data_IF_989739358022
#
_entry.id   IF_989739358022
#
_cell.length_a   1.000
_cell.length_b   1.000
_cell.length_c   1.000
_cell.angle_alpha   90.00
_cell.angle_beta   90.00
_cell.angle_gamma   90.00
#
_symmetry.space_group_name_H-M   'P 1'
#
loop_
_entity.id
_entity.type
_entity.pdbx_description
1 polymer ?
#
# COMPACT_ATOMS: atom_id res chain seq x y z
N UNK A 1 -2.72 -20.04 -5.17
CA UNK A 1 -2.91 -19.01 -6.56
C UNK A 1 -4.50 -19.05 -7.32
N UNK A 2 -4.81 -20.56 -7.77
CA UNK A 2 -6.00 -20.31 -8.37
C UNK A 2 -7.25 -19.94 -7.95
N UNK A 3 -7.77 -19.25 -6.73
CA UNK A 3 -8.48 -18.85 -6.69
C UNK A 3 -8.83 -17.30 -6.40
N UNK A 4 -7.29 -16.55 -6.12
CA UNK A 4 -7.07 -15.60 -6.05
C UNK A 4 -7.70 -15.10 -7.40
N UNK A 5 -6.50 -15.72 -8.95
CA UNK A 5 -6.79 -15.61 -10.43
C UNK A 5 -8.17 -15.49 -10.58
N UNK A 6 -9.23 -16.34 -9.75
CA UNK A 6 -10.83 -17.10 -10.60
C UNK A 6 -11.49 -15.40 -9.99
N UNK A 7 -11.09 -14.78 -9.02
CA UNK A 7 -11.73 -13.59 -8.45
C UNK A 7 -11.50 -11.90 -8.99
N UNK A 8 -9.94 -12.19 -9.68
CA UNK A 8 -9.83 -10.73 -10.36
C UNK A 8 -9.83 -11.06 -11.88
N UNK A 9 -10.78 -12.15 -12.38
CA UNK A 9 -10.59 -12.11 -14.14
C UNK A 9 -12.17 -11.70 -14.44
N UNK A 10 -11.93 -10.97 -15.35
CA UNK A 10 -12.73 -10.16 -15.69
C UNK A 10 -14.29 -11.06 -16.72
N UNK A 11 -15.80 -10.49 -16.35
CA UNK A 11 -15.76 -9.52 -15.31
C UNK A 11 -15.43 -10.01 -13.76
N UNK A 12 -15.51 -8.86 -12.89
CA UNK A 12 -15.13 -8.87 -11.77
C UNK A 12 -16.66 -8.99 -10.77
N UNK A 13 -16.78 -9.66 -10.09
CA UNK A 13 -17.61 -9.78 -8.82
C UNK A 13 -17.57 -8.81 -7.73
N UNK A 14 -17.95 -7.70 -7.54
CA UNK A 14 -17.57 -6.72 -6.62
C UNK A 14 -17.58 -7.72 -5.40
N UNK A 15 -18.41 -8.20 -4.89
CA UNK A 15 -18.66 -8.81 -3.47
C UNK A 15 -17.28 -9.82 -3.35
N UNK A 16 -17.36 -10.93 -4.08
CA UNK A 16 -15.95 -12.15 -4.17
C UNK A 16 -14.95 -11.08 -4.20
N UNK A 17 -14.29 -9.87 -4.73
CA UNK A 17 -13.56 -9.06 -4.98
C UNK A 17 -13.35 -8.60 -3.61
N UNK A 18 -14.17 -7.97 -3.38
CA UNK A 18 -13.55 -7.53 -1.88
C UNK A 18 -13.57 -8.21 -0.55
N UNK A 19 -14.10 -9.82 -0.65
CA UNK A 19 -13.78 -10.84 0.32
C UNK A 19 -12.61 -11.19 0.29
N UNK A 20 -12.13 -11.05 -0.89
CA UNK A 20 -11.05 -12.00 -1.39
C UNK A 20 -9.67 -11.28 -1.17
N UNK A 21 -10.12 -9.87 -1.35
CA UNK A 21 -8.58 -8.96 -0.93
C UNK A 21 -8.67 -9.00 0.77
N UNK A 22 -9.51 -8.84 1.02
CA UNK A 22 -9.71 -8.99 2.80
C UNK A 22 -9.52 -10.13 3.32
N UNK A 23 -9.61 -11.23 2.71
CA UNK A 23 -8.92 -12.82 2.93
C UNK A 23 -7.36 -12.53 3.19
N UNK A 24 -6.85 -12.13 1.88
CA UNK A 24 -5.83 -12.33 1.83
C UNK A 24 -4.88 -11.41 2.70
N UNK A 25 -5.72 -9.95 2.86
CA UNK A 25 -5.25 -8.72 3.73
C UNK A 25 -4.90 -9.61 5.36
N UNK A 26 -5.95 -10.18 5.56
CA UNK A 26 -5.98 -10.99 6.79
C UNK A 26 -5.10 -12.33 7.25
N UNK A 27 -4.11 -12.47 6.02
CA UNK A 27 -3.07 -13.75 6.19
C UNK A 27 -2.11 -13.36 6.90
N UNK A 28 -1.73 -12.04 6.80
CA UNK A 28 -0.81 -10.79 7.33
C UNK A 28 -0.70 -11.35 9.01
N UNK A 29 -1.91 -12.43 9.72
CA UNK A 29 -2.03 -11.95 11.33
C UNK A 29 -1.14 -13.49 11.37
N UNK A 30 -0.92 -14.42 10.35
CA UNK A 30 -0.37 -15.05 10.99
C UNK A 30 0.63 -15.51 10.03
N UNK A 31 2.02 -15.89 11.13
CA UNK A 31 3.46 -15.83 10.50
C UNK A 31 3.34 -17.26 9.53
N UNK A 32 2.69 -18.08 9.69
CA UNK A 32 2.75 -18.92 8.93
C UNK A 32 2.49 -18.95 7.69
N UNK A 33 1.73 -17.75 6.99
CA UNK A 33 1.39 -17.32 5.68
C UNK A 33 2.69 -16.63 4.88
N UNK A 34 3.58 -16.38 5.80
CA UNK A 34 4.63 -15.03 5.13
C UNK A 34 5.23 -15.26 4.59
N UNK A 35 5.86 -16.49 3.96
CA UNK A 35 6.91 -17.06 3.39
C UNK A 35 5.67 -17.27 1.52
N UNK A 36 4.33 -17.50 2.28
CA UNK A 36 3.35 -17.77 0.89
C UNK A 36 3.15 -16.39 -0.04
N UNK A 37 3.04 -15.30 1.22
CA UNK A 37 2.66 -14.34 0.88
C UNK A 37 3.73 -13.28 0.09
N UNK A 38 4.82 -13.77 0.19
CA UNK A 38 6.16 -13.10 -0.15
C UNK A 38 6.43 -13.78 -1.25
N UNK A 39 6.16 -15.11 -1.65
CA UNK A 39 6.92 -15.69 -2.90
C UNK A 39 5.78 -15.80 -3.54
N UNK A 40 4.09 -15.03 -3.48
CA UNK A 40 2.99 -14.53 -4.39
C UNK A 40 2.97 -13.43 -4.66
N UNK A 41 4.23 -12.52 -3.61
CA UNK A 41 3.88 -10.91 -3.60
C UNK A 41 3.61 -10.42 -5.19
N UNK A 42 3.70 -10.49 -5.65
CA UNK A 42 3.86 -9.86 -7.55
C UNK A 42 2.69 -10.28 -8.17
N UNK A 43 2.33 -11.33 -8.25
CA UNK A 43 1.02 -12.16 -8.55
C UNK A 43 -0.31 -11.31 -7.73
N UNK A 44 -0.16 -11.42 -6.49
CA UNK A 44 -0.88 -10.90 -5.51
C UNK A 44 -1.67 -9.29 -6.09
N UNK A 45 -0.54 -8.64 -5.86
CA UNK A 45 -0.22 -7.40 -6.09
C UNK A 45 -1.21 -7.07 -7.55
N UNK A 46 -0.55 -7.32 -8.23
CA UNK A 46 -0.53 -7.44 -9.98
C UNK A 46 -2.58 -7.92 -9.98
N UNK A 47 -2.75 -8.83 -9.33
CA UNK A 47 -3.80 -9.76 -9.40
C UNK A 47 -5.19 -8.66 -8.89
N UNK A 48 -5.09 -7.42 -7.39
CA UNK A 48 -5.53 -6.87 -7.27
C UNK A 48 -5.32 -5.31 -7.14
N UNK A 49 -4.61 -4.67 -8.13
CA UNK A 49 -4.14 -3.40 -8.20
C UNK A 49 -5.28 -2.59 -9.02
N UNK A 50 -6.44 -3.02 -9.79
CA UNK A 50 -7.50 -2.34 -10.19
C UNK A 50 -8.18 -1.63 -9.05
N UNK A 51 -8.13 -2.72 -8.23
CA UNK A 51 -8.73 -2.49 -6.62
C UNK A 51 -8.68 -0.97 -6.13
N UNK A 52 -7.17 -0.13 -6.63
CA UNK A 52 -6.81 1.46 -6.70
C UNK A 52 -8.21 2.89 -7.62
N UNK A 53 -8.36 1.99 -8.35
CA UNK A 53 -8.98 2.85 -9.14
C UNK A 53 -10.64 2.47 -9.12
N UNK A 54 -10.90 1.37 -7.99
CA UNK A 54 -12.51 1.25 -7.83
C UNK A 54 -13.36 2.64 -7.14
N UNK A 55 -14.71 2.62 -8.19
CA UNK A 55 -15.17 3.77 -7.47
C UNK A 55 -16.02 2.73 -6.07
N UNK A 56 -15.39 2.00 -5.63
CA UNK A 56 -16.04 1.32 -4.06
C UNK A 56 -15.13 1.20 -3.28
N UNK A 57 -15.12 2.42 -2.33
CA UNK A 57 -14.45 2.96 -1.25
C UNK A 57 -14.09 1.37 -0.45
N UNK A 58 -14.81 0.83 -0.31
CA UNK A 58 -14.60 -0.68 0.58
C UNK A 58 -13.22 -1.40 -0.13
N UNK A 59 -13.26 -1.68 -1.51
CA UNK A 59 -12.05 -1.94 -2.08
C UNK A 59 -11.22 -1.04 -2.21
N UNK A 60 -11.14 -0.06 -2.26
CA UNK A 60 -10.12 1.01 -2.12
C UNK A 60 -9.13 0.53 -0.84
N UNK A 61 -9.91 1.15 0.07
CA UNK A 61 -9.66 0.94 1.59
C UNK A 61 -8.85 -0.80 2.08
N UNK A 62 -9.64 -1.87 1.70
CA UNK A 62 -9.01 -3.23 2.02
C UNK A 62 -7.19 -3.92 0.93
N UNK A 63 -7.28 -2.96 -0.26
CA UNK A 63 -5.97 -2.80 -1.11
C UNK A 63 -5.32 -1.67 -0.52
N UNK A 64 -5.20 -0.76 -0.09
CA UNK A 64 -4.48 0.43 0.72
C UNK A 64 -3.97 -0.34 1.73
N UNK A 65 -5.04 -1.20 2.71
CA UNK A 65 -4.14 -2.44 3.60
C UNK A 65 -3.47 -3.56 3.36
N UNK A 66 -3.78 -3.89 2.13
CA UNK A 66 -2.88 -4.89 1.92
C UNK A 66 -1.51 -4.45 1.16
N UNK A 67 -1.34 -3.02 1.10
CA UNK A 67 -0.25 -2.39 0.65
C UNK A 67 0.31 -2.70 1.89
N UNK A 68 -0.37 -2.08 2.78
CA UNK A 68 0.60 -1.56 4.29
C UNK A 68 1.30 -2.67 4.77
N UNK A 69 0.54 -3.85 4.73
CA UNK A 69 0.62 -5.50 5.40
C UNK A 69 2.03 -5.83 4.58
N UNK A 70 2.07 -5.66 3.44
CA UNK A 70 3.32 -6.06 2.21
C UNK A 70 4.69 -5.22 2.88
N UNK A 71 4.60 -3.93 3.00
CA UNK A 71 5.33 -3.13 3.46
C UNK A 71 5.79 -3.22 4.65
N UNK A 72 5.28 -3.55 5.71
CA UNK A 72 5.86 -4.21 7.26
C UNK A 72 6.49 -5.52 6.85
N UNK A 73 5.82 -6.45 5.82
CA UNK A 73 6.45 -7.88 6.00
C UNK A 73 7.80 -7.93 5.20
N UNK A 74 7.93 -6.79 3.84
CA UNK A 74 9.04 -6.85 3.59
C UNK A 74 10.28 -5.92 3.61
N UNK A 75 10.04 -4.93 4.56
CA UNK A 75 10.86 -4.34 5.38
C UNK A 75 11.55 -5.95 6.73
N UNK A 76 10.64 -6.66 7.13
CA UNK A 76 11.37 -7.47 8.38
C UNK A 76 12.38 -8.41 7.12
N UNK A 77 11.35 -8.35 6.15
CA UNK A 77 12.69 -9.92 5.28
C UNK A 77 13.44 -9.33 4.01
N UNK A 78 13.98 -7.50 4.33
CA UNK A 78 15.10 -7.21 3.48
C UNK A 78 14.86 -7.31 2.05
N UNK A 79 13.56 -7.83 1.39
CA UNK A 79 13.29 -7.39 0.03
C UNK A 79 13.01 -5.91 -0.65
N UNK A 80 13.98 -5.48 -1.32
CA UNK A 80 14.00 -4.29 -1.25
C UNK A 80 13.08 -4.08 -2.57
N UNK A 81 13.39 -5.14 -3.74
CA UNK A 81 12.62 -4.93 -5.31
C UNK A 81 11.31 -5.03 -4.79
N UNK A 82 10.76 -5.71 -3.64
CA UNK A 82 9.28 -5.83 -3.35
C UNK A 82 9.13 -4.24 -2.46
N UNK A 83 9.71 -3.99 -1.90
CA UNK A 83 9.45 -2.65 -0.52
C UNK A 83 9.40 -1.25 -2.16
N UNK A 84 9.75 -1.51 -3.41
CA UNK A 84 10.35 -0.68 -4.20
C UNK A 84 9.06 -0.90 -4.90
N UNK A 85 8.57 -2.39 -5.46
CA UNK A 85 7.10 -2.54 -5.92
C UNK A 85 5.77 -1.91 -4.69
N UNK A 86 5.83 -1.76 -3.98
CA UNK A 86 4.62 -1.43 -3.07
C UNK A 86 4.64 -0.03 -2.52
N UNK A 87 6.16 0.52 -2.95
CA UNK A 87 6.13 1.96 -2.76
C UNK A 87 5.50 2.89 -3.63
N UNK A 88 5.84 1.91 -5.02
CA UNK A 88 5.12 2.74 -5.91
C UNK A 88 3.33 2.37 -6.31
N UNK A 89 2.80 1.45 -5.75
CA UNK A 89 1.80 1.24 -5.42
C UNK A 89 0.94 2.30 -4.36
N UNK A 90 2.09 2.61 -3.46
CA UNK A 90 1.36 3.76 -2.25
C UNK A 90 1.45 5.06 -3.17
N UNK A 91 2.05 5.20 -3.52
CA UNK A 91 1.98 6.63 -4.24
C UNK A 91 1.11 6.90 -5.38
N UNK A 92 0.63 5.64 -5.97
CA UNK A 92 -0.28 5.69 -6.92
C UNK A 92 -1.78 5.84 -6.58
N UNK A 93 -1.66 5.53 -4.91
CA UNK A 93 -2.94 5.73 -4.11
C UNK A 93 -2.85 6.74 -3.26
N UNK A 94 -2.08 7.40 -2.98
CA UNK A 94 -2.21 8.92 -2.37
C UNK A 94 -2.51 10.24 -3.73
N UNK A 95 -1.88 9.68 -4.97
CA UNK A 95 -1.91 10.83 -5.62
C UNK A 95 -3.42 10.46 -6.34
N UNK A 96 -4.19 9.50 -6.38
CA UNK A 96 -5.17 9.57 -6.84
C UNK A 96 -6.62 10.35 -5.92
N UNK A 97 -7.12 11.33 -6.94
CA UNK A 97 -8.09 12.51 -5.77
C UNK A 97 -9.12 11.58 -5.57
N UNK A 98 -9.46 10.54 -6.38
CA UNK A 98 -10.98 9.67 -6.23
C UNK A 98 -10.70 9.19 -4.58
N UNK A 99 -9.33 8.91 -4.40
CA UNK A 99 -9.56 7.90 -3.12
C UNK A 99 -9.83 8.70 -1.78
N UNK A 100 -10.60 7.63 -1.12
CA UNK A 100 -11.02 8.39 -0.14
C UNK A 100 -9.80 8.54 0.81
N UNK A 101 -9.78 9.60 2.56
CA UNK A 101 -8.82 9.72 3.50
C UNK A 101 -8.23 8.62 3.91
N UNK A 102 -9.21 7.71 4.54
CA UNK A 102 -8.65 6.26 5.07
C UNK A 102 -7.74 5.36 4.47
N UNK A 103 -8.22 5.49 3.01
CA UNK A 103 -7.03 4.65 1.87
C UNK A 103 -6.18 5.54 1.75
N UNK A 104 -5.98 7.13 1.36
CA UNK A 104 -4.89 7.92 1.34
C UNK A 104 -3.97 7.65 2.75
N UNK A 105 -4.74 7.38 4.08
CA UNK A 105 -3.78 7.74 5.10
C UNK A 105 -3.34 6.31 5.71
N UNK A 106 -3.14 5.06 5.04
CA UNK A 106 -3.19 4.13 5.01
C UNK A 106 -1.87 3.79 3.62
N UNK A 107 -1.87 4.16 3.01
CA UNK A 107 -1.08 4.57 1.84
C UNK A 107 0.26 5.22 2.01
N UNK A 108 -0.01 6.60 2.71
CA UNK A 108 0.95 7.29 3.31
C UNK A 108 1.42 6.51 4.38
N UNK A 109 1.10 5.94 5.62
CA UNK A 109 1.77 5.17 6.35
C UNK A 109 2.71 4.39 5.49
N UNK A 110 2.09 3.68 4.69
CA UNK A 110 2.80 2.28 3.70
C UNK A 110 4.45 3.25 3.46
N UNK A 111 4.15 4.12 2.86
CA UNK A 111 5.01 5.44 2.32
C UNK A 111 6.06 5.60 3.69
N UNK A 112 5.99 6.41 4.79
CA UNK A 112 6.70 6.71 5.75
C UNK A 112 7.35 5.65 6.51
N UNK A 113 6.68 4.32 6.49
CA UNK A 113 7.03 2.63 6.86
C UNK A 113 8.69 2.79 6.24
N UNK A 114 8.22 2.41 4.82
CA UNK A 114 9.50 2.35 3.62
C UNK A 114 10.36 2.81 4.14
N UNK A 115 9.93 4.68 4.33
CA UNK A 115 11.27 5.39 4.21
C UNK A 115 11.72 5.36 5.65
N UNK A 116 11.23 5.10 6.47
CA UNK A 116 12.09 4.91 7.89
C UNK A 116 12.75 3.84 8.45
N UNK A 117 12.40 2.59 7.94
CA UNK A 117 12.69 1.07 8.35
C UNK A 117 13.15 0.53 6.93
N UNK A 118 12.69 0.98 5.60
CA UNK A 118 12.92 0.01 4.51
C UNK A 118 14.35 0.66 4.26
N UNK A 119 14.57 -0.52 2.53
CA UNK A 119 15.89 0.42 2.09
C UNK A 119 15.69 0.82 0.74
N UNK A 120 14.58 1.24 0.97
CA UNK A 120 13.74 2.34 -0.31
C UNK A 120 13.69 3.50 -0.52
N UNK A 121 14.48 4.35 0.96
CA UNK A 121 13.92 5.12 1.22
C UNK A 121 15.03 6.67 0.06
N UNK A 122 16.13 6.38 -0.50
CA UNK A 122 16.18 7.01 -1.96
C UNK A 122 15.48 6.98 -3.26
N UNK A 123 14.95 5.86 -3.50
CA UNK A 123 14.11 5.19 -4.63
C UNK A 123 12.50 6.70 -4.24
N UNK A 124 12.01 6.32 -2.67
CA UNK A 124 11.23 7.64 -2.53
C UNK A 124 11.30 8.84 -2.57
N UNK A 125 12.69 9.25 -2.33
CA UNK A 125 13.21 11.09 -2.58
C UNK A 125 13.05 11.32 -4.29
N UNK A 126 13.54 9.76 -4.79
CA UNK A 126 13.34 9.98 -6.20
C UNK A 126 11.98 10.21 -7.05
N UNK A 127 11.22 9.51 -6.47
CA UNK A 127 9.63 9.73 -6.80
C UNK A 127 9.06 11.21 -5.96
N UNK A 128 9.65 11.97 -5.60
CA UNK A 128 9.68 12.72 -4.95
C UNK A 128 8.39 12.93 -3.54
N UNK A 129 8.78 12.37 -2.91
CA UNK A 129 7.51 11.38 -1.93
C UNK A 129 7.93 13.33 -0.98
N UNK A 130 8.71 14.16 -1.20
CA UNK A 130 8.64 15.02 -0.25
C UNK A 130 7.12 16.24 -0.48
N UNK A 131 7.31 16.24 -2.13
CA UNK A 131 6.18 17.18 -2.68
C UNK A 131 4.73 16.47 -2.02
N UNK A 132 4.63 15.20 -2.16
CA UNK A 132 3.58 14.31 -1.62
C UNK A 132 3.22 14.56 0.18
N UNK A 133 4.34 14.58 0.69
CA UNK A 133 4.31 14.65 2.17
C UNK A 133 3.77 15.87 2.51
N UNK A 134 4.39 17.23 1.74
CA UNK A 134 4.14 18.75 2.16
C UNK A 134 2.62 18.78 1.49
N UNK A 135 1.92 18.48 0.72
CA UNK A 135 0.35 18.44 0.50
C UNK A 135 0.13 17.27 1.44
N UNK A 136 0.19 16.16 1.92
CA UNK A 136 -0.60 15.71 2.78
C UNK A 136 -0.43 16.66 4.04
N UNK A 137 0.29 16.83 4.97
CA UNK A 137 0.78 17.95 5.73
C UNK A 137 -0.17 19.15 5.87
N UNK A 138 -0.69 19.71 4.61
CA UNK A 138 -1.48 20.37 3.94
C UNK A 138 -2.77 20.59 4.42
N UNK A 139 -3.19 19.00 4.37
CA UNK A 139 -4.79 18.35 4.85
C UNK A 139 -5.25 18.72 5.79
N UNK A 140 -7.18 18.54 5.55
CA UNK A 140 -7.94 18.95 6.76
C UNK A 140 -8.27 18.13 7.65
N UNK A 141 -7.65 16.78 7.47
CA UNK A 141 -7.56 15.40 7.95
C UNK A 141 -6.52 15.27 9.20
N UNK A 142 -6.38 15.16 9.88
CA UNK A 142 -5.76 15.53 10.94
C UNK A 142 -4.53 14.34 11.04
N UNK A 143 -4.92 13.15 10.55
CA UNK A 143 -4.27 11.83 10.93
C UNK A 143 -3.49 11.75 9.16
N UNK A 144 -3.57 12.79 8.31
CA UNK A 144 -3.44 12.74 7.17
C UNK A 144 -1.95 13.56 7.26
N UNK A 145 -2.65 15.05 7.54
CA UNK A 145 -1.86 16.01 8.13
C UNK A 145 -0.71 15.71 9.39
N UNK A 146 -0.27 15.00 10.07
CA UNK A 146 0.37 14.19 10.92
C UNK A 146 1.55 13.44 10.05
N UNK A 147 0.78 12.28 9.27
CA UNK A 147 1.55 11.40 8.95
C UNK A 147 2.37 12.22 7.96
N UNK A 148 2.11 12.94 7.03
CA UNK A 148 2.58 14.18 6.44
C UNK A 148 3.86 14.52 6.67
N UNK A 149 3.54 15.33 7.85
CA UNK A 149 4.48 15.97 8.87
C UNK A 149 5.49 14.84 9.18
N UNK A 150 5.45 13.61 9.59
CA UNK A 150 6.43 12.51 10.13
C UNK A 150 7.20 12.13 8.66
N UNK A 151 6.92 11.75 7.54
CA UNK A 151 7.37 11.96 6.09
C UNK A 151 8.46 12.64 5.63
N UNK A 152 7.83 14.50 6.02
CA UNK A 152 8.92 15.10 5.75
C UNK A 152 10.05 15.13 6.80
N UNK A 153 9.60 14.94 7.80
CA UNK A 153 11.06 14.77 9.23
C UNK A 153 12.06 13.72 8.43
N UNK A 154 10.98 12.34 8.30
CA UNK A 154 12.29 11.34 7.92
C UNK A 154 12.54 11.64 6.55
N UNK A 155 12.12 12.11 5.45
CA UNK A 155 12.52 12.64 4.24
C UNK A 155 14.12 13.54 4.27
N UNK A 156 14.36 14.41 5.60
CA UNK A 156 15.06 15.23 6.00
C UNK A 156 15.99 14.99 6.63
N UNK A 157 16.06 13.46 7.51
CA UNK A 157 17.28 12.96 7.82
C UNK A 157 18.00 12.30 7.43
N UNK A 158 19.73 12.63 6.93
CA UNK A 158 20.65 11.92 6.55
C UNK A 158 21.47 10.52 6.85
#
# INVERSE_FOLDING_TARGET
MEVVKKVTINPTIPANLLTSVRAVTNLFKNSCYYNWLQKHRSEILDAFSSCSASTNKNLQLSYSTLILNYAVLLIESKDQEGQSQVLSAALEIVEDENVGPDSKFRALVAVGSLMLEGLVKKIALDFDVLSIAKAAKGSKDSKIAEVGSDIELVSNQS
#
